data_IF_606920541962
#
_entry.id   IF_606920541962
#
_cell.length_a   1.000
_cell.length_b   1.000
_cell.length_c   1.000
_cell.angle_alpha   90.00
_cell.angle_beta   90.00
_cell.angle_gamma   90.00
#
_symmetry.space_group_name_H-M   'P 1'
#
loop_
_entity.id
_entity.type
_entity.pdbx_description
1 polymer ?
#
# COMPACT_ATOMS: atom_id res chain seq x y z
N UNK A 1 76.09 2.92 23.32
CA UNK A 1 75.69 1.87 22.23
C UNK A 1 74.53 1.90 21.41
N UNK A 2 75.37 2.73 20.22
CA UNK A 2 74.53 3.40 18.94
C UNK A 2 74.06 1.97 18.21
N UNK A 3 73.24 1.50 18.47
CA UNK A 3 72.67 0.65 17.37
C UNK A 3 72.76 0.92 15.65
N UNK A 4 73.36 0.55 15.30
CA UNK A 4 74.08 0.81 13.45
C UNK A 4 72.62 0.06 12.88
N UNK A 5 71.51 0.87 12.77
CA UNK A 5 70.64 0.37 11.87
C UNK A 5 71.03 0.62 10.44
N UNK A 6 71.72 -0.94 10.06
CA UNK A 6 72.26 -1.08 9.04
C UNK A 6 70.68 -1.67 7.87
N UNK A 7 71.13 -0.91 7.02
CA UNK A 7 69.77 -0.81 6.09
C UNK A 7 70.24 -2.03 4.94
N UNK A 8 69.75 -2.88 5.23
CA UNK A 8 69.93 -4.13 4.44
C UNK A 8 69.11 -4.13 2.83
N UNK A 9 69.79 -5.06 1.75
CA UNK A 9 68.97 -5.15 1.33
C UNK A 9 67.57 -6.12 1.08
N UNK A 10 67.77 -6.72 1.98
CA UNK A 10 66.55 -7.73 2.65
C UNK A 10 65.47 -6.91 2.69
N UNK A 11 65.44 -5.63 3.63
CA UNK A 11 64.58 -4.52 3.84
C UNK A 11 64.27 -3.72 2.98
N UNK A 12 64.99 -3.20 2.08
CA UNK A 12 64.46 -2.64 0.98
C UNK A 12 63.58 -3.44 -0.34
N UNK A 13 64.09 -4.62 -0.81
CA UNK A 13 63.23 -5.70 -1.03
C UNK A 13 61.95 -6.12 -0.59
N UNK A 14 62.13 -6.08 0.79
CA UNK A 14 60.52 -5.85 1.63
C UNK A 14 59.73 -4.75 1.20
N UNK A 15 60.17 -3.64 1.10
CA UNK A 15 59.30 -2.26 1.17
C UNK A 15 59.03 -2.60 -0.49
N UNK A 16 59.63 -2.68 -1.42
CA UNK A 16 59.24 -2.88 -2.65
C UNK A 16 58.59 -3.48 -2.90
N UNK A 17 57.94 -4.96 -2.47
CA UNK A 17 57.28 -5.99 -3.08
C UNK A 17 56.10 -5.49 -1.91
N UNK A 18 55.87 -5.34 -1.20
CA UNK A 18 55.14 -4.95 -0.38
C UNK A 18 53.92 -3.82 -0.34
N UNK A 19 55.13 -3.00 -1.10
CA UNK A 19 54.02 -1.24 -1.22
C UNK A 19 53.84 -1.39 -3.11
N UNK A 20 54.64 -2.17 -3.87
CA UNK A 20 54.57 -1.80 -4.91
C UNK A 20 55.05 -0.65 -5.42
N UNK A 21 56.39 -0.08 -5.06
CA UNK A 21 57.08 1.03 -4.81
C UNK A 21 58.63 0.66 -4.93
N UNK A 22 59.06 2.17 -5.92
CA UNK A 22 60.85 1.96 -6.20
C UNK A 22 61.13 2.85 -5.47
N UNK A 23 62.42 1.79 -4.63
CA UNK A 23 63.00 2.52 -3.41
C UNK A 23 64.78 2.52 -4.46
N UNK A 24 65.03 3.99 -4.45
CA UNK A 24 66.36 3.80 -5.24
C UNK A 24 67.21 5.35 -4.10
N UNK A 25 68.54 4.47 -3.44
CA UNK A 25 69.47 5.13 -2.72
C UNK A 25 70.66 5.68 -3.38
N UNK A 26 70.70 6.89 -3.16
CA UNK A 26 72.49 7.00 -3.40
C UNK A 26 72.90 8.03 -2.70
N UNK A 27 74.45 7.62 -2.71
CA UNK A 27 75.23 8.63 -1.80
C UNK A 27 76.23 9.32 -2.77
N UNK A 28 76.32 10.63 -2.26
CA UNK A 28 76.66 11.51 -3.45
C UNK A 28 76.20 11.13 -4.81
N UNK A 29 75.55 11.10 -4.92
CA UNK A 29 74.58 10.88 -6.72
C UNK A 29 75.22 9.46 -6.97
N UNK A 30 75.69 9.04 -6.44
CA UNK A 30 76.23 7.22 -6.69
C UNK A 30 75.25 6.49 -5.71
N UNK A 31 74.71 5.35 -6.91
CA UNK A 31 73.95 4.43 -6.34
C UNK A 31 74.13 3.58 -5.23
N UNK A 32 73.70 3.73 -4.58
CA UNK A 32 74.35 2.74 -2.79
C UNK A 32 74.22 1.55 -2.79
N UNK A 33 73.78 0.95 -3.51
CA UNK A 33 73.28 -0.85 -4.07
C UNK A 33 74.02 -1.18 -5.69
N UNK A 34 73.98 -2.67 -5.45
CA UNK A 34 74.10 -2.67 -7.11
C UNK A 34 72.43 -3.40 -7.34
N UNK A 35 71.27 -2.97 -6.72
CA UNK A 35 70.16 -2.95 -7.07
C UNK A 35 69.53 -2.18 -8.43
N UNK A 36 70.37 -1.44 -8.66
CA UNK A 36 70.42 -0.59 -9.90
C UNK A 36 71.11 -1.13 -11.42
N UNK A 37 71.90 -2.43 -10.82
CA UNK A 37 71.79 -3.35 -11.98
C UNK A 37 71.00 -4.05 -12.60
N UNK A 38 69.93 -4.64 -11.81
CA UNK A 38 68.73 -5.71 -11.96
C UNK A 38 67.33 -4.95 -12.34
N UNK A 39 67.59 -3.60 -12.34
CA UNK A 39 66.58 -3.09 -12.64
C UNK A 39 66.14 -2.80 -14.43
N UNK A 40 64.69 -2.78 -14.57
CA UNK A 40 63.96 -2.69 -16.23
C UNK A 40 64.24 -1.51 -16.74
N UNK A 41 64.80 -1.32 -17.86
CA UNK A 41 64.97 -0.10 -18.90
C UNK A 41 64.32 0.87 -17.92
N UNK A 42 62.88 0.47 -18.07
CA UNK A 42 61.50 1.89 -17.79
C UNK A 42 61.70 2.01 -16.39
N UNK A 43 62.00 1.04 -15.37
CA UNK A 43 62.16 2.03 -13.98
C UNK A 43 63.36 2.69 -14.06
N UNK A 44 64.93 2.51 -15.00
CA UNK A 44 65.53 3.28 -14.91
C UNK A 44 65.38 4.77 -15.17
N UNK A 45 64.46 4.66 -16.98
CA UNK A 45 64.26 5.94 -17.13
C UNK A 45 63.37 6.94 -16.52
N UNK A 46 62.31 5.98 -15.11
CA UNK A 46 61.40 7.07 -14.40
C UNK A 46 62.28 7.28 -13.60
N UNK A 47 63.53 7.38 -12.39
CA UNK A 47 64.02 7.39 -11.77
C UNK A 47 64.94 8.54 -12.47
N UNK A 48 65.37 8.52 -13.40
CA UNK A 48 65.94 9.69 -13.56
C UNK A 48 64.94 11.00 -14.50
N UNK A 49 64.09 10.37 -14.67
CA UNK A 49 62.96 11.81 -14.74
C UNK A 49 62.20 12.16 -13.48
N UNK A 50 62.58 10.91 -12.17
CA UNK A 50 62.10 11.71 -10.90
C UNK A 50 63.34 12.77 -10.38
N UNK A 51 64.38 12.75 -10.87
CA UNK A 51 65.56 13.61 -10.84
C UNK A 51 65.82 14.41 -10.88
N UNK A 52 65.44 14.59 -12.78
CA UNK A 52 65.20 15.47 -12.81
C UNK A 52 64.11 16.77 -13.16
N UNK A 53 62.70 16.18 -12.79
CA UNK A 53 61.78 16.93 -12.46
C UNK A 53 61.94 17.78 -10.70
N UNK A 54 62.73 16.85 -10.06
CA UNK A 54 62.94 17.33 -8.60
C UNK A 54 64.08 18.20 -8.79
N UNK A 55 64.82 18.16 -9.86
CA UNK A 55 66.12 19.34 -10.23
C UNK A 55 65.60 20.52 -10.31
N UNK A 56 64.74 20.39 -11.54
CA UNK A 56 64.04 21.80 -12.60
C UNK A 56 62.64 22.44 -11.62
N UNK A 57 62.35 21.46 -11.48
CA UNK A 57 60.88 22.21 -10.89
C UNK A 57 60.56 22.82 -9.59
N UNK A 58 61.60 21.52 -8.32
CA UNK A 58 61.79 22.18 -6.82
C UNK A 58 63.23 22.28 -7.06
N UNK A 59 64.06 22.29 -7.44
CA UNK A 59 65.87 23.03 -7.29
C UNK A 59 66.42 22.19 -6.39
N UNK A 60 65.73 21.04 -6.24
CA UNK A 60 66.84 19.78 -5.63
C UNK A 60 67.45 19.05 -6.28
N UNK A 61 68.70 19.07 -6.51
CA UNK A 61 69.77 18.77 -7.20
C UNK A 61 70.11 17.90 -6.44
N UNK A 62 70.24 16.65 -7.13
CA UNK A 62 70.53 15.12 -6.02
C UNK A 62 72.28 14.93 -6.63
N UNK A 63 72.30 15.45 -7.46
CA UNK A 63 73.76 15.18 -8.26
C UNK A 63 74.98 16.32 -8.02
N UNK A 64 74.27 17.39 -7.67
CA UNK A 64 75.53 18.75 -7.07
C UNK A 64 76.38 18.18 -5.48
N UNK A 65 77.39 18.22 -6.34
CA UNK A 65 78.60 18.21 -5.62
C UNK A 65 79.03 19.13 -4.16
N UNK A 66 77.73 20.25 -3.96
CA UNK A 66 78.14 21.49 -3.08
C UNK A 66 76.68 21.30 -2.00
N UNK A 67 76.07 20.63 -1.79
CA UNK A 67 75.03 20.47 -0.69
C UNK A 67 75.44 21.02 0.68
N UNK A 68 75.83 22.26 0.76
CA UNK A 68 75.69 23.02 2.11
C UNK A 68 75.20 23.65 2.88
N UNK A 69 73.80 22.70 2.75
CA UNK A 69 72.62 23.23 3.68
C UNK A 69 72.88 22.18 4.32
N UNK A 70 72.82 22.23 5.90
CA UNK A 70 72.58 21.79 6.64
C UNK A 70 71.31 20.91 7.00
N UNK A 71 70.61 21.45 6.35
CA UNK A 71 68.69 21.27 6.25
C UNK A 71 68.37 19.85 4.91
N UNK A 72 67.77 19.05 6.22
CA UNK A 72 67.00 18.13 4.83
C UNK A 72 66.24 18.93 3.66
N UNK A 73 65.71 17.99 2.87
CA UNK A 73 64.87 18.81 1.82
C UNK A 73 64.20 17.84 1.06
N UNK A 74 62.80 17.66 1.05
CA UNK A 74 61.76 17.04 0.87
C UNK A 74 61.24 17.49 -0.05
N UNK A 75 60.55 16.69 -1.20
CA UNK A 75 60.08 17.03 -2.28
C UNK A 75 58.99 15.94 -2.56
N UNK A 76 57.79 16.44 -2.91
CA UNK A 76 56.82 14.99 -2.96
C UNK A 76 55.80 15.59 -4.27
N UNK A 77 55.77 14.85 -5.41
CA UNK A 77 54.95 15.30 -6.54
C UNK A 77 54.64 14.35 -7.28
N UNK A 78 53.30 14.43 -8.31
CA UNK A 78 53.33 13.18 -9.26
C UNK A 78 53.90 13.06 -10.71
N UNK A 79 54.10 11.78 -10.82
CA UNK A 79 54.99 11.97 -12.35
C UNK A 79 54.42 11.24 -13.33
N UNK A 80 54.50 11.61 -14.52
CA UNK A 80 53.96 10.70 -15.69
C UNK A 80 54.11 10.73 -16.87
N UNK A 81 55.22 10.23 -16.81
CA UNK A 81 56.27 9.66 -17.86
C UNK A 81 55.43 9.37 -19.62
N UNK A 82 55.91 9.51 -20.13
CA UNK A 82 55.31 9.47 -21.81
C UNK A 82 55.21 8.35 -22.42
N UNK A 83 53.83 8.01 -21.90
CA UNK A 83 53.27 6.42 -22.76
C UNK A 83 53.52 5.67 -21.14
N UNK A 84 54.17 5.79 -19.80
CA UNK A 84 53.79 5.27 -19.05
C UNK A 84 52.83 5.29 -17.88
N UNK A 85 53.29 4.45 -16.43
CA UNK A 85 52.31 4.31 -15.72
C UNK A 85 52.34 5.58 -14.83
N UNK A 86 51.65 6.13 -14.17
CA UNK A 86 51.79 7.30 -13.23
C UNK A 86 52.32 7.29 -11.76
N UNK A 87 53.18 7.57 -11.24
CA UNK A 87 54.13 7.55 -10.26
C UNK A 87 53.42 8.58 -8.50
N UNK A 88 53.34 8.14 -8.01
CA UNK A 88 53.74 9.20 -6.80
C UNK A 88 55.14 9.47 -6.95
N UNK A 89 55.89 10.61 -6.75
CA UNK A 89 57.14 10.34 -6.43
C UNK A 89 57.39 11.16 -5.32
N UNK A 90 58.54 10.69 -4.00
CA UNK A 90 58.79 11.24 -2.85
C UNK A 90 60.53 11.37 -3.19
N UNK A 91 61.09 12.50 -3.31
CA UNK A 91 62.45 13.05 -3.20
C UNK A 91 62.82 13.63 -2.13
N UNK A 92 64.25 12.68 -1.64
CA UNK A 92 64.65 13.56 -0.24
C UNK A 92 66.12 13.57 -0.17
N UNK A 93 66.94 14.54 -0.11
CA UNK A 93 67.97 14.60 0.26
C UNK A 93 68.37 15.21 1.81
N UNK A 94 69.42 14.28 2.33
CA UNK A 94 70.14 14.01 3.74
C UNK A 94 71.32 14.62 3.28
N UNK A 95 71.84 16.11 3.79
CA UNK A 95 73.11 16.32 4.72
C UNK A 95 73.76 15.20 5.20
N UNK A 96 75.26 15.33 5.17
CA UNK A 96 76.21 14.48 5.83
C UNK A 96 77.34 15.23 6.03
N UNK A 97 78.15 15.02 7.31
CA UNK A 97 79.23 15.68 6.98
C UNK A 97 80.57 15.19 6.10
N UNK A 98 80.21 14.38 5.33
CA UNK A 98 81.15 14.48 3.98
C UNK A 98 80.29 13.92 3.03
N UNK A 99 79.64 15.17 2.46
CA UNK A 99 78.27 14.67 1.18
C UNK A 99 77.16 14.60 1.69
N UNK A 100 76.34 14.02 0.70
CA UNK A 100 74.64 13.81 0.58
C UNK A 100 74.07 12.33 0.42
N UNK A 101 73.30 12.05 1.69
CA UNK A 101 72.45 10.61 1.35
C UNK A 101 71.14 11.27 0.55
N UNK A 102 70.92 10.82 -0.60
CA UNK A 102 69.72 11.15 -1.41
C UNK A 102 68.95 9.82 -1.16
N UNK A 103 67.54 9.89 -1.36
CA UNK A 103 66.30 9.00 -1.51
C UNK A 103 65.39 9.51 -2.48
N UNK A 104 65.07 8.37 -3.51
CA UNK A 104 63.96 8.26 -4.91
C UNK A 104 62.77 7.27 -4.66
N UNK A 105 61.64 7.91 -4.06
CA UNK A 105 60.92 6.89 -3.84
C UNK A 105 59.66 7.06 -4.73
N UNK A 106 59.41 5.84 -5.38
CA UNK A 106 58.39 6.09 -6.40
C UNK A 106 57.04 4.51 -5.92
N UNK A 107 56.09 5.58 -6.17
CA UNK A 107 55.09 4.35 -5.87
C UNK A 107 53.61 4.82 -7.34
N UNK A 108 53.80 3.21 -7.42
CA UNK A 108 52.42 3.31 -8.62
C UNK A 108 50.94 3.55 -8.07
N UNK A 109 50.40 4.73 -9.12
CA UNK A 109 49.01 4.90 -8.54
C UNK A 109 48.49 4.07 -9.48
N UNK A 110 48.23 3.11 -10.39
CA UNK A 110 47.94 2.14 -10.90
C UNK A 110 46.46 1.07 -10.55
N UNK A 111 47.18 0.88 -9.23
CA UNK A 111 46.91 -0.10 -8.65
C UNK A 111 45.83 0.53 -7.43
N UNK A 112 45.85 1.72 -7.49
CA UNK A 112 45.12 2.32 -6.87
C UNK A 112 43.80 2.75 -7.44
N UNK A 113 44.08 3.30 -8.51
CA UNK A 113 43.18 3.31 -9.85
C UNK A 113 41.78 2.36 -10.24
N UNK A 114 42.51 1.09 -10.10
CA UNK A 114 42.03 -0.03 -10.51
C UNK A 114 41.06 -0.43 -9.50
N UNK A 115 41.26 -0.12 -8.15
CA UNK A 115 40.63 -0.51 -6.94
C UNK A 115 39.60 0.89 -6.72
N UNK A 116 39.79 2.07 -7.13
CA UNK A 116 39.16 2.80 -6.93
C UNK A 116 37.44 2.59 -8.02
N UNK A 117 38.15 2.25 -9.37
CA UNK A 117 36.92 1.89 -10.36
C UNK A 117 36.28 0.85 -10.09
N UNK A 118 36.86 -0.39 -9.39
CA UNK A 118 36.17 -1.39 -8.97
C UNK A 118 35.42 -0.84 -7.72
N UNK A 119 35.73 0.06 -6.81
CA UNK A 119 34.49 0.52 -5.83
C UNK A 119 33.41 1.09 -6.49
N UNK A 120 33.76 2.28 -7.27
CA UNK A 120 33.02 3.24 -7.87
C UNK A 120 31.54 2.07 -8.29
N UNK A 121 31.93 1.12 -9.46
CA UNK A 121 30.75 0.62 -10.04
C UNK A 121 29.92 0.05 -8.59
N UNK A 122 30.53 -0.76 -7.67
CA UNK A 122 30.01 -1.41 -7.00
C UNK A 122 29.07 -0.59 -6.16
N UNK A 123 28.99 0.83 -6.37
CA UNK A 123 28.50 1.42 -5.48
C UNK A 123 27.21 2.41 -6.25
N UNK A 124 27.97 2.00 -7.84
CA UNK A 124 26.57 2.68 -8.54
C UNK A 124 26.05 1.57 -9.19
N UNK A 125 26.07 0.23 -8.85
CA UNK A 125 25.30 -0.58 -9.01
C UNK A 125 24.26 -0.93 -7.62
N UNK A 126 25.12 -0.45 -6.61
CA UNK A 126 24.41 -0.73 -5.40
C UNK A 126 23.10 0.26 -5.36
N UNK A 127 23.48 1.93 -5.51
CA UNK A 127 22.73 2.83 -5.66
C UNK A 127 21.28 2.60 -6.79
N UNK A 128 22.29 2.17 -8.03
CA UNK A 128 20.73 1.85 -9.16
C UNK A 128 19.80 0.31 -8.65
N UNK A 129 20.49 -0.41 -7.95
CA UNK A 129 20.03 -1.32 -6.99
C UNK A 129 18.51 -0.91 -6.40
N UNK A 130 19.02 0.00 -5.42
CA UNK A 130 17.68 1.44 -4.41
C UNK A 130 17.03 2.06 -4.98
N UNK A 131 17.22 2.65 -6.04
CA UNK A 131 16.77 3.16 -6.78
C UNK A 131 15.65 2.26 -7.49
N UNK A 132 15.49 1.28 -8.05
CA UNK A 132 14.68 0.32 -8.09
C UNK A 132 14.08 -0.12 -7.47
N UNK A 133 14.69 -0.60 -6.81
CA UNK A 133 13.84 -0.90 -5.04
C UNK A 133 12.12 -0.20 -4.68
N UNK A 134 12.85 1.06 -4.50
CA UNK A 134 12.03 2.20 -4.31
C UNK A 134 11.27 2.69 -5.03
N UNK A 135 11.60 2.54 -6.51
CA UNK A 135 10.43 3.25 -7.43
C UNK A 135 9.40 1.73 -7.71
N UNK A 136 9.99 0.02 -7.52
CA UNK A 136 8.55 -0.73 -7.04
C UNK A 136 8.11 -0.71 -6.01
N UNK A 137 8.71 -0.48 -4.88
CA UNK A 137 8.01 -0.01 -3.72
C UNK A 137 6.84 1.18 -3.77
N UNK A 138 7.41 2.40 -4.21
CA UNK A 138 6.38 3.51 -4.44
C UNK A 138 5.22 3.14 -5.26
N UNK A 139 5.70 2.05 -6.67
CA UNK A 139 4.46 2.01 -7.70
C UNK A 139 3.27 0.73 -7.16
N UNK A 140 4.20 -0.19 -6.04
CA UNK A 140 3.30 -0.95 -5.31
C UNK A 140 2.16 -0.31 -4.40
N UNK A 141 3.07 0.25 -3.46
CA UNK A 141 1.97 1.32 -2.29
C UNK A 141 1.34 2.48 -2.94
N UNK A 142 1.94 3.37 -4.44
CA UNK A 142 0.77 4.26 -4.53
C UNK A 142 -0.32 3.76 -5.37
N UNK A 143 -0.60 2.32 -6.18
CA UNK A 143 -1.79 1.72 -6.43
C UNK A 143 -2.19 1.05 -5.50
N UNK A 144 -1.73 0.64 -4.07
CA UNK A 144 -2.51 -0.05 -3.42
C UNK A 144 -3.52 0.89 -2.22
N UNK A 145 -2.88 2.02 -2.18
CA UNK A 145 -3.03 2.64 -1.36
C UNK A 145 -4.17 3.82 -1.70
N UNK A 146 -4.02 4.67 -2.84
CA UNK A 146 -4.63 5.33 -3.80
C UNK A 146 -5.54 5.06 -4.25
N UNK A 147 -5.55 3.69 -4.79
CA UNK A 147 -6.71 3.38 -5.74
C UNK A 147 -8.46 3.20 -4.42
N UNK A 148 -8.19 2.59 -3.29
CA UNK A 148 -9.33 2.68 -2.94
C UNK A 148 -9.45 3.52 -2.34
N UNK A 149 -9.14 4.75 -2.12
CA UNK A 149 -8.99 6.24 -1.73
C UNK A 149 -9.75 6.90 -2.90
N UNK A 150 -9.51 6.45 -4.47
CA UNK A 150 -10.00 7.33 -5.56
C UNK A 150 -11.82 6.50 -5.50
N UNK A 151 -11.78 5.15 -5.53
CA UNK A 151 -12.84 4.76 -5.69
C UNK A 151 -13.75 5.09 -4.69
N UNK A 152 -13.18 4.91 -3.36
CA UNK A 152 -14.34 6.08 -1.88
C UNK A 152 -14.48 7.36 -2.60
N UNK A 153 -14.09 7.93 -3.08
CA UNK A 153 -14.32 9.55 -3.51
C UNK A 153 -15.32 9.27 -4.62
N UNK A 154 -15.54 8.32 -5.04
CA UNK A 154 -16.40 8.18 -6.80
C UNK A 154 -17.58 7.38 -5.78
N UNK A 155 -17.39 6.70 -4.76
CA UNK A 155 -19.22 6.04 -4.50
C UNK A 155 -19.18 7.36 -3.87
N UNK A 156 -18.86 7.90 -3.02
CA UNK A 156 -19.35 9.38 -2.08
C UNK A 156 -19.92 10.06 -3.10
N UNK A 157 -19.18 10.23 -4.66
CA UNK A 157 -19.73 11.39 -5.63
C UNK A 157 -20.84 10.93 -6.03
N UNK A 158 -21.30 9.47 -6.27
CA UNK A 158 -22.20 8.78 -6.63
C UNK A 158 -23.39 8.90 -5.81
N UNK A 159 -23.05 8.55 -4.70
CA UNK A 159 -24.43 8.65 -3.33
C UNK A 159 -25.15 10.19 -3.39
N UNK A 160 -24.21 11.10 -3.58
CA UNK A 160 -24.41 12.59 -3.42
C UNK A 160 -25.61 13.03 -4.77
N UNK A 161 -24.99 12.35 -5.64
CA UNK A 161 -25.49 12.94 -6.85
C UNK A 161 -27.60 12.03 -7.41
N UNK A 162 -27.30 10.81 -6.58
CA UNK A 162 -28.06 9.94 -6.74
C UNK A 162 -29.33 10.67 -5.81
N UNK A 163 -29.08 10.54 -4.70
CA UNK A 163 -29.49 11.11 -3.49
C UNK A 163 -30.14 12.48 -3.88
N UNK A 164 -29.46 13.55 -4.57
CA UNK A 164 -30.26 14.39 -5.38
C UNK A 164 -31.26 14.31 -6.54
N UNK A 165 -31.10 13.37 -7.12
CA UNK A 165 -32.13 12.91 -8.23
C UNK A 165 -33.35 12.34 -7.52
N UNK A 166 -33.18 11.04 -6.42
CA UNK A 166 -34.35 10.44 -5.62
C UNK A 166 -34.59 11.15 -4.74
N UNK A 167 -34.48 12.72 -4.14
CA UNK A 167 -34.87 13.97 -3.43
C UNK A 167 -36.21 14.91 -4.17
N UNK A 168 -35.16 14.92 -5.98
CA UNK A 168 -36.18 15.73 -6.54
C UNK A 168 -37.51 15.46 -6.88
N UNK A 169 -37.40 14.06 -7.49
CA UNK A 169 -38.71 13.73 -7.55
C UNK A 169 -39.69 13.73 -6.91
N UNK A 170 -40.10 13.61 -5.63
CA UNK A 170 -40.62 13.34 -4.55
C UNK A 170 -41.40 14.94 -4.18
N UNK A 171 -40.14 15.76 -4.01
CA UNK A 171 -40.39 17.21 -3.90
C UNK A 171 -41.24 18.15 -4.91
N UNK A 172 -41.14 17.49 -6.28
CA UNK A 172 -41.68 17.87 -7.47
C UNK A 172 -43.16 17.45 -7.76
N UNK A 173 -43.37 16.16 -7.06
CA UNK A 173 -44.65 15.54 -6.95
C UNK A 173 -45.43 16.80 -6.07
N UNK A 174 -44.38 16.50 -4.66
CA UNK A 174 -45.48 17.50 -3.74
C UNK A 174 -45.90 19.00 -3.92
N UNK A 175 -45.28 19.66 -5.01
CA UNK A 175 -45.15 20.89 -5.56
C UNK A 175 -46.05 20.86 -6.08
N UNK A 176 -46.41 20.03 -7.35
CA UNK A 176 -47.45 19.65 -7.76
C UNK A 176 -49.07 19.69 -7.61
N UNK A 177 -48.91 18.83 -6.65
CA UNK A 177 -50.00 18.65 -5.96
C UNK A 177 -50.94 20.35 -5.14
N UNK A 178 -49.68 20.52 -4.24
CA UNK A 178 -49.90 22.15 -3.83
C UNK A 178 -50.60 22.83 -4.78
N UNK A 179 -50.28 22.86 -5.70
CA UNK A 179 -50.62 23.85 -6.91
C UNK A 179 -51.66 23.59 -7.54
N UNK A 180 -52.35 21.75 -8.17
CA UNK A 180 -53.18 21.63 -7.79
C UNK A 180 -54.29 21.39 -7.24
N UNK A 181 -54.15 21.50 -5.88
CA UNK A 181 -55.01 21.55 -4.55
C UNK A 181 -55.71 22.96 -4.61
N UNK A 182 -54.80 23.85 -4.44
CA UNK A 182 -55.47 25.28 -4.48
C UNK A 182 -56.83 25.37 -5.26
N UNK A 183 -57.04 24.64 -6.51
CA UNK A 183 -58.10 25.09 -7.55
C UNK A 183 -59.15 23.67 -7.63
N UNK A 184 -59.03 22.68 -6.86
CA UNK A 184 -59.43 21.22 -7.01
C UNK A 184 -60.74 21.53 -6.64
N UNK A 185 -61.45 20.54 -6.29
CA UNK A 185 -62.80 20.60 -5.96
C UNK A 185 -62.60 19.48 -4.62
N UNK A 186 -63.15 19.81 -3.31
CA UNK A 186 -62.91 19.34 -1.82
C UNK A 186 -62.85 17.78 -2.02
N UNK A 187 -62.78 17.02 -2.68
CA UNK A 187 -62.77 15.44 -2.95
C UNK A 187 -61.34 15.34 -3.82
N UNK A 188 -61.13 16.53 -4.54
CA UNK A 188 -59.77 15.89 -5.65
C UNK A 188 -58.69 16.85 -4.70
N UNK A 189 -59.37 17.53 -4.13
CA UNK A 189 -57.83 18.25 -2.54
C UNK A 189 -57.43 17.44 -2.07
N UNK A 190 -58.51 16.52 -1.08
CA UNK A 190 -58.25 15.32 -0.51
C UNK A 190 -57.25 14.43 -0.76
N UNK A 191 -57.71 14.09 -2.21
CA UNK A 191 -56.80 13.32 -2.84
C UNK A 191 -55.17 13.42 -2.97
N UNK A 192 -55.25 15.20 -2.97
CA UNK A 192 -53.95 15.63 -3.22
C UNK A 192 -53.08 15.11 -2.21
N UNK A 193 -53.73 15.69 -0.91
CA UNK A 193 -53.50 16.24 0.09
C UNK A 193 -52.91 14.53 0.68
N UNK A 194 -53.41 13.53 0.34
CA UNK A 194 -52.52 12.10 0.89
C UNK A 194 -51.61 11.46 0.01
N UNK A 195 -51.63 12.38 -1.51
CA UNK A 195 -50.44 11.95 -2.10
C UNK A 195 -49.22 12.36 -1.57
N UNK A 196 -49.69 13.52 -0.81
CA UNK A 196 -48.55 14.55 -0.38
C UNK A 196 -47.77 13.88 0.99
N UNK A 197 -48.84 13.80 1.50
CA UNK A 197 -48.35 13.03 2.79
C UNK A 197 -47.48 11.53 2.40
N UNK A 198 -48.24 10.69 1.71
CA UNK A 198 -47.59 9.75 1.07
C UNK A 198 -45.63 10.08 0.88
N UNK A 199 -45.66 10.94 -0.27
CA UNK A 199 -44.23 11.08 -0.75
C UNK A 199 -43.78 11.96 0.36
N UNK A 200 -43.95 12.66 1.60
CA UNK A 200 -43.32 13.51 2.51
C UNK A 200 -42.66 12.01 3.46
N UNK A 201 -43.54 11.12 3.43
CA UNK A 201 -43.19 9.78 4.52
C UNK A 201 -42.58 9.08 3.53
N UNK A 202 -42.19 9.34 2.24
CA UNK A 202 -40.88 8.39 1.38
C UNK A 202 -39.86 9.22 1.52
N UNK A 203 -40.23 10.68 1.77
CA UNK A 203 -38.60 11.61 1.66
C UNK A 203 -38.32 11.55 2.95
N UNK A 204 -38.94 11.22 4.55
CA UNK A 204 -38.20 11.10 5.36
C UNK A 204 -37.43 9.78 5.58
N UNK A 205 -37.89 8.63 5.03
CA UNK A 205 -37.64 7.30 5.13
C UNK A 205 -35.81 7.23 4.29
N UNK A 206 -36.28 7.70 3.24
CA UNK A 206 -35.22 7.68 1.88
C UNK A 206 -33.80 8.93 3.21
N UNK A 207 -34.01 10.07 3.83
CA UNK A 207 -33.21 10.78 4.47
C UNK A 207 -32.82 10.07 6.05
N UNK A 208 -33.54 9.33 6.40
CA UNK A 208 -33.02 8.45 7.56
C UNK A 208 -32.61 7.03 7.28
N UNK A 209 -32.53 6.23 5.87
CA UNK A 209 -32.12 5.07 5.11
C UNK A 209 -30.44 5.94 5.14
N UNK A 210 -30.26 7.36 4.15
CA UNK A 210 -28.92 7.85 4.06
C UNK A 210 -28.25 8.58 5.43
N UNK A 211 -28.98 8.82 6.48
CA UNK A 211 -28.16 9.15 7.60
C UNK A 211 -27.41 8.19 8.28
N UNK A 212 -28.27 6.95 7.93
CA UNK A 212 -27.46 5.06 9.08
C UNK A 212 -26.48 5.17 8.32
N UNK A 213 -26.53 5.58 6.32
CA UNK A 213 -25.23 5.02 5.70
C UNK A 213 -23.99 5.78 6.46
N UNK A 214 -24.18 7.03 6.04
CA UNK A 214 -23.68 8.36 6.78
C UNK A 214 -23.22 7.90 8.28
N UNK A 215 -23.74 7.23 8.97
CA UNK A 215 -23.22 7.28 10.02
C UNK A 215 -22.41 5.31 10.13
N UNK A 216 -22.55 4.81 9.14
CA UNK A 216 -21.97 3.64 8.93
C UNK A 216 -20.06 3.84 8.37
N UNK A 217 -20.13 4.71 7.76
CA UNK A 217 -19.19 5.52 7.07
C UNK A 217 -18.40 6.05 8.11
N UNK A 218 -18.67 6.80 8.86
CA UNK A 218 -18.31 7.58 9.31
C UNK A 218 -17.66 6.45 11.30
N UNK A 219 -18.02 4.66 10.88
CA UNK A 219 -17.95 4.15 12.21
C UNK A 219 -18.29 4.49 13.41
N UNK A 220 -19.22 5.49 13.38
CA UNK A 220 -20.10 6.47 14.85
C UNK A 220 -21.28 5.55 15.10
N UNK A 221 -21.58 3.89 14.71
CA UNK A 221 -22.25 2.98 15.17
C UNK A 221 -22.17 3.13 16.54
N UNK A 222 -22.58 3.05 17.64
CA UNK A 222 -22.56 2.25 18.44
C UNK A 222 -23.28 0.66 18.82
N UNK A 223 -22.75 -0.28 18.76
CA UNK A 223 -23.82 -1.40 18.63
C UNK A 223 -23.90 -1.76 20.13
N UNK A 224 -24.87 -2.07 20.67
CA UNK A 224 -25.11 -3.14 21.82
C UNK A 224 -25.08 -4.66 22.24
N UNK A 225 -23.91 -5.02 21.84
CA UNK A 225 -24.39 -6.71 21.78
C UNK A 225 -24.46 -7.26 22.67
N UNK A 226 -25.60 -8.51 22.65
CA UNK A 226 -25.93 -8.78 23.52
C UNK A 226 -26.17 -10.24 23.26
N UNK A 227 -26.16 -11.01 24.15
CA UNK A 227 -26.55 -13.10 23.36
C UNK A 227 -28.10 -13.13 23.11
N UNK A 228 -28.38 -13.16 22.21
CA UNK A 228 -29.46 -12.89 21.83
C UNK A 228 -29.89 -14.59 21.14
N UNK A 229 -31.55 -15.14 21.35
CA UNK A 229 -31.65 -16.68 20.54
C UNK A 229 -32.44 -16.02 19.39
N UNK A 230 -31.71 -17.01 18.10
CA UNK A 230 -31.21 -16.17 16.74
C UNK A 230 -32.88 -17.10 16.25
N UNK A 231 -33.64 -17.71 17.42
CA UNK A 231 -35.46 -18.21 17.06
C UNK A 231 -36.37 -17.35 17.55
N UNK A 232 -35.82 -16.52 18.39
CA UNK A 232 -36.84 -14.88 19.06
C UNK A 232 -37.16 -14.08 17.28
N UNK A 233 -35.77 -13.92 16.96
CA UNK A 233 -35.55 -13.03 15.65
C UNK A 233 -36.42 -13.45 14.80
N UNK A 234 -35.99 -14.53 14.59
CA UNK A 234 -36.62 -15.30 13.49
C UNK A 234 -38.46 -15.10 13.42
N UNK A 235 -39.15 -15.97 14.62
CA UNK A 235 -40.48 -15.62 15.00
C UNK A 235 -41.36 -14.33 14.90
N UNK A 236 -40.21 -13.14 15.58
CA UNK A 236 -40.94 -12.03 15.48
C UNK A 236 -41.01 -11.64 14.72
N UNK A 237 -39.96 -11.69 13.43
CA UNK A 237 -40.24 -11.25 12.51
C UNK A 237 -41.25 -11.92 11.35
N UNK A 238 -41.60 -13.13 11.56
CA UNK A 238 -42.71 -13.86 10.88
C UNK A 238 -44.07 -13.50 11.83
N UNK A 239 -44.53 -13.41 12.77
CA UNK A 239 -45.37 -12.81 13.01
C UNK A 239 -45.80 -11.51 12.98
N UNK A 240 -44.53 -10.46 12.74
CA UNK A 240 -44.54 -8.85 12.15
C UNK A 240 -45.46 -9.32 10.85
N UNK A 241 -44.37 -10.50 10.08
CA UNK A 241 -45.02 -10.15 8.22
C UNK A 241 -46.20 -11.31 7.71
N UNK A 242 -46.70 -11.83 8.78
CA UNK A 242 -47.36 -13.07 8.16
C UNK A 242 -49.02 -12.10 7.74
N UNK A 243 -48.86 -11.51 8.36
CA UNK A 243 -50.64 -10.45 8.23
C UNK A 243 -50.56 -9.70 6.38
N UNK A 244 -49.23 -8.90 6.63
CA UNK A 244 -48.68 -8.37 5.12
C UNK A 244 -48.74 -9.35 4.45
N UNK A 245 -47.72 -10.92 3.90
CA UNK A 245 -48.26 -11.21 3.57
C UNK A 245 -49.18 -11.96 2.97
N UNK A 246 -50.05 -12.40 3.86
CA UNK A 246 -51.81 -12.62 3.85
C UNK A 246 -52.24 -11.84 2.97
N UNK A 247 -52.20 -10.34 3.20
CA UNK A 247 -52.96 -9.55 2.33
C UNK A 247 -52.21 -9.40 0.96
N UNK A 248 -51.17 -9.36 0.77
CA UNK A 248 -50.22 -9.61 -0.60
C UNK A 248 -50.83 -11.05 -1.22
N UNK A 249 -51.77 -11.75 -0.79
CA UNK A 249 -51.84 -13.47 -1.18
C UNK A 249 -50.46 -14.38 -1.38
N UNK A 250 -49.69 -13.66 -0.67
CA UNK A 250 -48.25 -14.43 -0.15
C UNK A 250 -48.42 -15.83 0.65
N UNK A 251 -47.48 -16.64 0.86
CA UNK A 251 -47.56 -17.93 1.56
C UNK A 251 -46.04 -17.62 2.56
N UNK A 252 -45.95 -17.49 3.61
CA UNK A 252 -45.33 -16.69 4.47
C UNK A 252 -45.04 -18.63 5.33
N UNK A 253 -44.01 -18.76 5.67
CA UNK A 253 -43.16 -20.17 6.16
C UNK A 253 -42.05 -19.87 6.91
N UNK A 254 -41.98 -20.40 8.17
CA UNK A 254 -41.16 -21.12 9.20
C UNK A 254 -40.92 -22.10 9.31
N UNK A 255 -39.09 -22.15 8.90
CA UNK A 255 -38.51 -23.54 9.20
C UNK A 255 -37.32 -23.74 10.60
N UNK A 256 -37.55 -23.73 11.90
CA UNK A 256 -36.77 -23.99 13.05
C UNK A 256 -36.45 -25.32 13.06
N UNK A 257 -35.19 -25.43 13.58
CA UNK A 257 -34.14 -26.67 13.77
C UNK A 257 -35.04 -27.45 15.31
N UNK A 258 -34.90 -28.50 15.00
CA UNK A 258 -35.27 -29.38 16.36
C UNK A 258 -34.50 -29.02 17.98
N UNK A 259 -33.07 -29.40 17.62
CA UNK A 259 -31.79 -28.86 18.30
C UNK A 259 -32.38 -27.35 18.63
N UNK A 260 -32.04 -26.96 20.17
CA UNK A 260 -31.78 -25.84 20.79
C UNK A 260 -30.81 -24.97 20.34
N UNK A 261 -30.71 -23.80 19.26
CA UNK A 261 -29.81 -23.19 18.99
C UNK A 261 -29.13 -22.40 19.90
N UNK A 262 -27.82 -22.26 19.60
CA UNK A 262 -26.92 -21.40 20.66
C UNK A 262 -27.14 -19.95 20.22
N UNK A 263 -27.39 -18.99 21.17
CA UNK A 263 -27.52 -17.64 21.25
C UNK A 263 -26.04 -16.69 20.09
N UNK A 264 -26.59 -16.17 19.60
CA UNK A 264 -25.72 -15.03 19.23
C UNK A 264 -25.19 -14.09 19.96
N UNK A 265 -24.31 -13.11 19.61
CA UNK A 265 -23.42 -11.76 20.43
C UNK A 265 -23.83 -11.22 19.04
N UNK A 266 -25.44 -10.22 19.03
CA UNK A 266 -25.40 -8.89 18.31
C UNK A 266 -26.18 -8.11 18.94
N UNK A 267 -26.61 -7.02 18.38
CA UNK A 267 -27.48 -6.08 18.55
C UNK A 267 -28.67 -6.35 17.73
N UNK A 268 -29.94 -6.46 18.64
CA UNK A 268 -31.10 -7.16 18.59
C UNK A 268 -31.86 -6.38 17.34
N UNK A 269 -32.07 -4.82 17.84
CA UNK A 269 -32.55 -4.12 17.19
C UNK A 269 -31.81 -3.79 15.51
N UNK A 270 -30.72 -4.29 15.18
CA UNK A 270 -29.71 -4.29 14.29
C UNK A 270 -30.32 -5.42 13.12
N UNK A 271 -30.24 -6.34 14.09
CA UNK A 271 -30.31 -7.86 13.36
C UNK A 271 -31.81 -7.77 13.22
N UNK A 272 -33.11 -7.55 13.34
CA UNK A 272 -34.17 -7.07 13.13
C UNK A 272 -34.41 -6.48 12.17
N UNK A 273 -33.59 -5.29 12.06
CA UNK A 273 -33.92 -4.48 10.88
C UNK A 273 -33.18 -4.93 9.91
N UNK A 274 -32.04 -5.96 9.38
CA UNK A 274 -31.50 -6.56 8.61
C UNK A 274 -32.78 -7.53 8.28
N UNK A 275 -33.44 -8.31 9.16
CA UNK A 275 -34.30 -8.93 8.83
C UNK A 275 -35.60 -8.46 8.14
N UNK A 276 -35.99 -7.60 8.66
CA UNK A 276 -36.75 -6.20 7.88
C UNK A 276 -36.71 -5.94 6.70
N UNK A 277 -35.65 -5.89 6.22
CA UNK A 277 -35.30 -5.57 4.90
C UNK A 277 -35.03 -6.61 4.16
N UNK A 278 -34.60 -7.70 4.20
CA UNK A 278 -35.19 -8.59 3.53
C UNK A 278 -36.44 -9.14 3.38
N UNK A 279 -37.21 -8.89 4.23
CA UNK A 279 -38.16 -9.38 4.21
C UNK A 279 -39.56 -8.37 3.04
N UNK A 280 -38.67 -6.96 3.70
CA UNK A 280 -39.77 -5.73 2.51
C UNK A 280 -39.26 -6.44 0.91
N UNK A 281 -38.07 -6.39 0.71
CA UNK A 281 -37.66 -7.02 -0.50
C UNK A 281 -38.07 -8.69 -0.95
N UNK A 282 -38.33 -9.51 -0.49
CA UNK A 282 -39.38 -10.91 -0.30
C UNK A 282 -40.76 -10.25 -0.85
N UNK A 283 -41.54 -9.87 0.13
CA UNK A 283 -42.66 -9.23 -0.30
C UNK A 283 -42.98 -8.47 -1.17
N UNK A 284 -42.19 -7.70 -2.07
CA UNK A 284 -41.83 -6.47 -3.03
C UNK A 284 -41.72 -7.31 -4.26
N UNK A 285 -40.75 -8.07 -4.74
CA UNK A 285 -40.63 -9.02 -5.38
C UNK A 285 -41.52 -10.81 -5.76
N UNK A 286 -41.24 -11.49 -4.89
CA UNK A 286 -42.47 -12.30 -4.97
C UNK A 286 -43.95 -11.98 -5.29
N UNK A 287 -44.24 -12.78 -6.90
CA UNK A 287 -45.55 -12.85 -7.16
C UNK A 287 -46.81 -13.01 -6.48
N UNK A 288 -48.18 -13.10 -6.92
CA UNK A 288 -49.47 -13.42 -6.06
C UNK A 288 -49.04 -14.60 -6.10
N UNK A 289 -49.72 -15.58 -4.85
CA UNK A 289 -49.54 -16.87 -4.75
C UNK A 289 -48.31 -17.50 -3.94
N UNK A 290 -46.67 -16.69 -4.48
CA UNK A 290 -45.49 -17.00 -4.32
C UNK A 290 -45.53 -17.64 -2.76
N UNK A 291 -44.29 -18.00 -2.40
CA UNK A 291 -44.21 -18.30 -0.96
C UNK A 291 -42.89 -17.46 -0.72
N UNK A 292 -42.74 -17.44 0.63
CA UNK A 292 -41.63 -17.03 1.21
C UNK A 292 -41.28 -17.79 2.39
N UNK A 293 -40.01 -18.41 2.96
CA UNK A 293 -39.52 -19.11 3.84
C UNK A 293 -38.37 -18.77 4.26
N UNK A 294 -38.26 -18.66 5.93
CA UNK A 294 -37.62 -17.98 6.85
C UNK A 294 -36.79 -19.38 7.63
N UNK A 295 -35.61 -19.19 7.29
CA UNK A 295 -35.08 -20.70 7.91
C UNK A 295 -34.21 -20.05 8.87
N UNK A 296 -33.48 -21.02 10.01
CA UNK A 296 -32.89 -21.21 10.66
C UNK A 296 -32.12 -22.45 10.88
N UNK A 297 -30.72 -22.27 10.63
CA UNK A 297 -29.91 -23.31 10.93
C UNK A 297 -28.23 -22.96 11.40
N UNK A 298 -28.05 -24.03 12.31
CA UNK A 298 -26.81 -23.52 12.48
C UNK A 298 -25.22 -24.69 12.68
N UNK A 299 -24.44 -24.37 13.03
CA UNK A 299 -23.16 -25.61 13.09
C UNK A 299 -22.17 -24.68 14.53
N UNK A 300 -21.44 -25.43 15.11
CA UNK A 300 -21.07 -25.31 16.27
C UNK A 300 -20.21 -23.83 16.33
N UNK A 301 -19.76 -22.95 15.11
CA UNK A 301 -19.24 -21.67 15.47
C UNK A 301 -20.35 -20.21 14.72
N UNK A 302 -21.36 -21.17 14.00
CA UNK A 302 -22.27 -19.96 13.43
C UNK A 302 -23.96 -20.24 13.25
N UNK A 303 -24.01 -19.47 13.24
CA UNK A 303 -25.97 -19.48 13.06
C UNK A 303 -25.82 -18.75 11.78
N UNK A 304 -27.35 -19.07 11.04
CA UNK A 304 -27.42 -18.88 9.90
C UNK A 304 -29.08 -18.52 9.85
N UNK A 305 -29.25 -16.98 9.47
CA UNK A 305 -30.69 -16.59 9.34
C UNK A 305 -30.99 -16.66 8.05
N UNK A 306 -32.09 -17.55 7.32
CA UNK A 306 -32.08 -16.92 5.99
C UNK A 306 -33.59 -17.06 5.75
N UNK A 307 -33.83 -15.82 4.21
CA UNK A 307 -35.09 -15.56 3.69
C UNK A 307 -34.89 -16.17 2.35
N UNK A 308 -35.63 -17.13 1.92
CA UNK A 308 -35.96 -17.40 0.84
C UNK A 308 -37.21 -16.73 -0.12
N UNK A 309 -37.48 -16.65 -1.43
CA UNK A 309 -38.42 -16.18 -2.08
C UNK A 309 -38.59 -17.12 -3.08
N UNK A 310 -39.31 -17.23 -3.97
CA UNK A 310 -39.60 -17.47 -5.21
C UNK A 310 -39.85 -16.97 -6.42
N UNK A 311 -39.14 -15.53 -6.28
CA UNK A 311 -39.71 -14.25 -7.11
C UNK A 311 -38.92 -14.87 -8.77
N UNK A 312 -38.40 -13.83 -9.03
CA UNK A 312 -37.73 -14.04 -10.52
C UNK A 312 -36.08 -13.94 -10.07
N UNK A 313 -35.81 -14.21 -9.02
CA UNK A 313 -34.47 -14.45 -9.22
C UNK A 313 -33.75 -13.12 -9.21
N UNK A 314 -32.29 -13.33 -9.31
CA UNK A 314 -31.09 -12.40 -9.32
C UNK A 314 -29.79 -12.97 -10.14
N UNK A 315 -30.08 -12.57 -11.78
CA UNK A 315 -29.01 -12.66 -12.62
C UNK A 315 -27.25 -12.45 -11.68
N UNK A 316 -26.73 -13.38 -12.48
CA UNK A 316 -25.26 -13.56 -11.60
C UNK A 316 -24.42 -12.48 -11.69
N UNK A 317 -24.86 -11.40 -13.18
CA UNK A 317 -24.36 -10.35 -13.51
C UNK A 317 -24.44 -9.45 -12.39
N UNK A 318 -25.73 -9.13 -11.21
CA UNK A 318 -25.91 -8.20 -10.86
C UNK A 318 -26.18 -8.69 -8.93
N UNK A 319 -25.66 -9.97 -8.82
CA UNK A 319 -25.38 -10.51 -7.74
C UNK A 319 -24.41 -9.65 -6.70
N UNK A 320 -23.34 -8.71 -7.04
CA UNK A 320 -22.64 -8.51 -6.61
C UNK A 320 -23.03 -7.00 -6.79
N UNK A 321 -23.90 -6.21 -7.85
CA UNK A 321 -24.39 -4.94 -7.40
C UNK A 321 -25.58 -4.72 -6.66
N UNK A 322 -26.27 -5.70 -6.71
CA UNK A 322 -27.37 -5.40 -5.40
C UNK A 322 -27.44 -4.80 -4.48
N UNK A 323 -26.40 -5.52 -3.71
CA UNK A 323 -25.45 -4.39 -2.31
C UNK A 323 -24.93 -3.08 -2.26
N UNK A 324 -24.86 -3.00 -3.72
CA UNK A 324 -24.15 -1.20 -4.39
C UNK A 324 -25.39 -0.09 -3.63
N UNK A 325 -25.16 0.79 -3.28
CA UNK A 325 -26.21 1.96 -3.18
C UNK A 325 -26.69 2.96 -4.32
N UNK A 326 -28.08 2.81 -3.90
CA UNK A 326 -29.35 3.26 -5.10
C UNK A 326 -28.84 1.94 -6.31
N UNK A 327 -28.89 0.77 -6.14
CA UNK A 327 -29.44 0.00 -7.16
C UNK A 327 -29.81 -0.38 -7.05
N UNK A 328 -30.70 -1.03 -8.69
CA UNK A 328 -32.04 -1.55 -8.73
C UNK A 328 -32.21 -1.83 -10.02
N UNK A 329 -32.02 -3.08 -10.36
CA UNK A 329 -32.11 -3.74 -11.20
C UNK A 329 -33.30 -3.60 -12.43
N UNK A 330 -34.51 -2.72 -12.32
CA UNK A 330 -35.76 -2.13 -13.13
C UNK A 330 -35.72 -1.02 -12.89
N UNK A 331 -35.71 -0.10 -13.57
CA UNK A 331 -36.12 1.49 -12.80
C UNK A 331 -37.55 1.72 -13.21
N UNK A 332 -38.35 0.94 -14.11
CA UNK A 332 -39.60 0.84 -14.75
C UNK A 332 -40.68 0.05 -14.15
N UNK A 333 -40.38 -1.08 -13.07
CA UNK A 333 -41.34 -1.74 -13.12
C UNK A 333 -41.10 -2.40 -11.42
N UNK A 334 -40.28 -1.54 -10.79
CA UNK A 334 -40.29 -2.03 -9.67
C UNK A 334 -41.44 -0.67 -8.46
N UNK A 335 -42.07 -1.38 -7.86
CA UNK A 335 -42.57 -0.31 -6.60
C UNK A 335 -41.89 0.61 -6.48
N UNK A 336 -42.56 1.66 -6.40
CA UNK A 336 -41.99 3.57 -6.43
C UNK A 336 -41.74 3.17 -4.82
N UNK A 337 -41.69 2.12 -3.68
CA UNK A 337 -41.49 2.16 -2.56
C UNK A 337 -40.01 2.02 -1.48
N UNK A 338 -39.13 1.52 -3.08
CA UNK A 338 -38.10 1.29 -2.15
C UNK A 338 -36.70 2.12 -3.13
N UNK A 339 -36.00 2.70 -2.58
CA UNK A 339 -34.79 3.27 -3.21
C UNK A 339 -33.86 2.61 -3.45
N UNK A 340 -33.36 1.31 -3.37
CA UNK A 340 -32.02 0.58 -3.35
C UNK A 340 -31.02 0.84 -2.50
N UNK A 341 -31.20 1.27 -1.34
CA UNK A 341 -30.70 1.48 0.09
C UNK A 341 -30.47 0.47 0.83
N UNK A 342 -31.91 -0.15 1.28
CA UNK A 342 -31.86 -1.63 2.21
C UNK A 342 -30.86 -2.46 2.53
N UNK A 343 -30.40 -3.08 0.96
CA UNK A 343 -29.39 -3.87 0.76
C UNK A 343 -27.73 -3.71 1.17
N UNK A 344 -27.92 -2.27 0.65
CA UNK A 344 -26.77 -1.72 1.64
C UNK A 344 -26.31 -1.21 2.57
N UNK A 345 -27.79 -1.19 3.61
CA UNK A 345 -27.44 -0.76 5.16
C UNK A 345 -27.45 -2.17 5.57
N UNK A 346 -28.12 -3.17 5.41
CA UNK A 346 -28.17 -4.53 5.71
C UNK A 346 -26.83 -5.21 5.64
N UNK A 347 -26.07 -4.70 4.56
CA UNK A 347 -24.71 -5.61 4.29
C UNK A 347 -23.61 -4.57 5.35
N UNK A 348 -23.95 -3.03 6.04
CA UNK A 348 -23.36 -2.75 6.87
C UNK A 348 -23.55 -2.68 8.14
N UNK A 349 -24.53 -3.39 8.18
CA UNK A 349 -25.27 -3.73 9.79
C UNK A 349 -24.39 -5.03 9.88
N UNK A 350 -24.48 -6.29 8.87
CA UNK A 350 -23.87 -7.61 9.15
C UNK A 350 -22.76 -7.43 9.02
N UNK A 351 -21.69 -6.39 8.49
CA UNK A 351 -20.34 -6.41 8.34
C UNK A 351 -19.66 -6.05 9.83
N UNK A 352 -20.38 -4.91 10.53
CA UNK A 352 -20.07 -4.13 11.69
C UNK A 352 -19.64 -5.31 12.91
N UNK A 353 -21.11 -6.57 12.44
CA UNK A 353 -21.51 -7.54 13.60
C UNK A 353 -20.52 -8.71 13.22
N UNK A 354 -19.44 -8.40 12.27
CA UNK A 354 -18.47 -8.96 11.86
C UNK A 354 -19.35 -10.18 11.30
N UNK A 355 -20.34 -10.46 10.92
CA UNK A 355 -20.98 -11.67 9.76
C UNK A 355 -20.83 -11.28 8.25
N UNK A 356 -21.59 -12.48 7.94
CA UNK A 356 -21.55 -12.14 6.21
C UNK A 356 -23.24 -12.69 5.70
N UNK A 357 -23.41 -11.37 4.98
CA UNK A 357 -24.52 -11.84 4.11
C UNK A 357 -24.54 -11.92 2.34
N UNK A 358 -25.16 -13.18 2.36
CA UNK A 358 -24.70 -14.12 1.36
C UNK A 358 -25.99 -13.91 0.45
N UNK A 359 -25.88 -13.87 -1.20
CA UNK A 359 -26.66 -14.29 -1.94
C UNK A 359 -27.15 -15.66 -2.63
N UNK A 360 -27.83 -16.05 -2.76
CA UNK A 360 -27.89 -17.41 -3.73
C UNK A 360 -29.22 -17.36 -4.19
N UNK A 361 -29.24 -18.22 -5.59
CA UNK A 361 -30.60 -18.89 -5.36
C UNK A 361 -31.37 -19.45 -5.22
N UNK A 362 -32.58 -19.62 -5.16
CA UNK A 362 -33.52 -20.64 -4.53
C UNK A 362 -33.84 -22.04 -5.28
N UNK A 363 -33.64 -22.90 -5.09
CA UNK A 363 -34.22 -23.93 -5.85
C UNK A 363 -35.79 -23.96 -6.14
N UNK A 364 -35.40 -23.96 -7.62
CA UNK A 364 -36.98 -23.84 -8.15
C UNK A 364 -36.91 -22.40 -8.70
N UNK A 365 -36.48 -21.69 -8.35
CA UNK A 365 -36.14 -19.72 -9.37
C UNK A 365 -36.27 -19.05 -7.27
N UNK A 366 -36.31 -17.97 -7.40
CA UNK A 366 -36.31 -17.04 -6.92
C UNK A 366 -34.91 -16.60 -6.24
N UNK A 367 -34.83 -15.85 -4.83
CA UNK A 367 -33.66 -15.23 -4.39
C UNK A 367 -33.73 -15.59 -2.79
N UNK A 368 -32.30 -16.17 -2.58
CA UNK A 368 -32.26 -16.86 -0.85
C UNK A 368 -31.04 -15.90 -0.50
N UNK A 369 -31.55 -14.92 0.33
CA UNK A 369 -30.43 -14.05 1.62
C UNK A 369 -30.12 -14.74 2.78
N UNK A 370 -29.15 -15.20 2.99
CA UNK A 370 -28.56 -15.80 3.87
C UNK A 370 -27.64 -14.22 5.21
N UNK A 371 -28.10 -14.75 6.18
CA UNK A 371 -27.07 -13.71 7.09
C UNK A 371 -26.30 -14.84 8.36
N UNK A 372 -25.22 -14.31 8.12
CA UNK A 372 -24.34 -15.76 8.80
C UNK A 372 -23.58 -15.05 10.18
N UNK A 373 -24.04 -15.18 11.53
CA UNK A 373 -23.07 -14.44 12.68
C UNK A 373 -22.75 -15.69 13.29
N UNK A 374 -22.10 -14.93 14.15
CA UNK A 374 -21.40 -16.19 15.17
C UNK A 374 -21.72 -16.37 16.38
N UNK A 375 -21.62 -17.82 16.67
CA UNK A 375 -22.50 -18.10 18.15
C UNK A 375 -21.91 -17.13 19.29
N UNK A 376 -22.96 -16.88 20.30
CA UNK A 376 -22.03 -16.09 21.62
C UNK A 376 -20.43 -17.24 22.06
N UNK A 377 -19.80 -16.81 22.60
CA UNK A 377 -19.39 -17.59 23.06
C UNK A 377 -19.75 -18.20 24.83
N UNK A 378 -19.51 -19.52 24.65
CA UNK A 378 -20.07 -19.96 26.03
C UNK A 378 -19.66 -19.45 27.59
#
# INVERSE_FOLDING_TARGET
MESQNTITLQWIAGIEKNHNTILSLFDNGQPLFYQELRRTREEKDVISLAKETASRDYGLDLDAANASSLLSKHVEFRLKPKGGQEYYASVILLPRTNGHLSAVILQSLEAQKTQIYGQRLVFLGADSAALLLLAVFFWFFTGRTLAPLEENRRQQAQFIASASHELRSPLAVILSCLTASQKAAPEEAARFTETIQLEGKRMSRLIDDMLQLAGADACSWNLEPAPVPPDTLLLETYEKYEYLAREKGLCLSIRLPEEECPPVLCDEERISQVLSILMDNALSYTPASGHITLTLSFTANHVSLSVADDGPGIPDSFKKQVFQRFFRQDKAHTSKEHFGLGLSIAREIIKIHRGRLILSDTPGGGATFTIILRTAPS
#
